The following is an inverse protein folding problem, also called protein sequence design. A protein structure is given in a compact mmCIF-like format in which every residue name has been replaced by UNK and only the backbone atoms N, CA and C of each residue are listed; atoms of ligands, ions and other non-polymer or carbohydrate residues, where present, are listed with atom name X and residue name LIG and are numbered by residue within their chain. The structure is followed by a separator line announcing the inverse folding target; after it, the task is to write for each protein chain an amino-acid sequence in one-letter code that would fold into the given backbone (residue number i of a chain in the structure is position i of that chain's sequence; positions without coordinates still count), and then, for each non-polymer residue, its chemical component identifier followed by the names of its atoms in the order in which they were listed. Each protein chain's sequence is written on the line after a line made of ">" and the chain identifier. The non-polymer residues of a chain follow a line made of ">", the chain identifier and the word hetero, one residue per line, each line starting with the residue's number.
data_IF_194333418242
#
_entry.id   IF_194333418242
#
_cell.length_a   1.000
_cell.length_b   1.000
_cell.length_c   1.000
_cell.angle_alpha   90.00
_cell.angle_beta   90.00
_cell.angle_gamma   90.00
#
_symmetry.space_group_name_H-M   'P 1'
#
loop_
_entity.id
_entity.type
_entity.pdbx_description
1 polymer ?
#
# COMPACT_ATOMS: atom_id res chain seq x y z
N UNK A 1 11.61 12.73 48.36
CA UNK A 1 11.05 13.10 46.74
C UNK A 1 9.61 13.23 47.09
N UNK A 2 9.13 14.33 47.14
CA UNK A 2 7.74 15.05 46.57
C UNK A 2 6.85 13.84 46.03
N UNK A 3 5.73 13.86 46.51
CA UNK A 3 4.86 12.68 45.83
C UNK A 3 4.45 13.56 44.52
N UNK A 4 4.72 14.57 44.14
CA UNK A 4 4.27 15.45 43.16
C UNK A 4 5.46 14.77 42.05
N UNK A 5 7.17 14.67 42.42
CA UNK A 5 7.80 14.24 41.56
C UNK A 5 8.01 12.77 41.15
N UNK A 6 7.51 12.03 42.09
CA UNK A 6 7.06 10.77 41.50
C UNK A 6 6.36 10.49 39.94
N UNK A 7 5.15 11.51 40.74
CA UNK A 7 3.69 11.02 39.36
C UNK A 7 4.75 12.21 38.16
N UNK A 8 5.19 12.92 38.20
CA UNK A 8 5.86 13.81 37.08
C UNK A 8 7.08 12.71 36.62
N UNK A 9 7.40 12.14 37.49
CA UNK A 9 8.20 11.05 36.79
C UNK A 9 7.76 10.08 35.98
N UNK A 10 6.46 9.47 36.53
CA UNK A 10 6.07 8.35 35.75
C UNK A 10 5.08 8.65 34.80
N UNK A 11 5.00 10.23 34.84
CA UNK A 11 4.10 10.78 33.74
C UNK A 11 4.70 10.44 32.30
N UNK A 12 6.02 11.26 32.56
CA UNK A 12 7.14 11.17 31.75
C UNK A 12 7.76 9.95 31.32
N UNK A 13 7.82 9.07 31.91
CA UNK A 13 8.20 7.52 31.16
C UNK A 13 6.97 6.96 30.52
N UNK A 14 5.44 6.99 30.60
CA UNK A 14 4.30 6.58 30.09
C UNK A 14 4.70 7.70 28.61
N UNK A 15 4.76 8.96 28.82
CA UNK A 15 4.81 9.34 27.53
C UNK A 15 5.56 8.90 26.47
N UNK A 16 6.97 9.00 27.36
CA UNK A 16 7.93 8.28 26.29
C UNK A 16 8.05 7.33 25.85
N UNK A 17 7.23 6.30 26.56
CA UNK A 17 7.09 4.56 26.17
C UNK A 17 5.73 5.05 25.14
N UNK A 18 4.96 5.88 25.12
CA UNK A 18 4.15 5.94 24.09
C UNK A 18 4.68 6.76 23.16
N UNK A 19 5.73 7.28 23.19
CA UNK A 19 6.46 7.52 21.54
C UNK A 19 7.23 6.90 20.95
N UNK A 20 7.97 6.15 21.74
CA UNK A 20 9.38 5.50 21.50
C UNK A 20 8.66 3.74 20.71
N UNK A 21 7.51 3.70 21.30
CA UNK A 21 7.13 1.98 20.74
C UNK A 21 6.66 2.80 19.34
N UNK A 22 5.86 2.94 18.98
CA UNK A 22 5.78 3.44 17.67
C UNK A 22 6.33 3.81 16.77
N UNK A 23 7.22 4.57 17.33
CA UNK A 23 8.84 4.97 16.29
C UNK A 23 9.43 3.79 16.03
N UNK A 24 9.83 3.07 17.20
CA UNK A 24 10.98 1.80 16.84
C UNK A 24 9.98 0.99 15.77
N UNK A 25 8.52 0.18 16.21
CA UNK A 25 7.93 -0.52 15.27
C UNK A 25 7.81 0.14 13.89
N UNK A 26 7.51 1.14 13.59
CA UNK A 26 7.55 1.67 12.15
C UNK A 26 8.79 1.46 11.31
N UNK A 27 9.79 1.38 12.40
CA UNK A 27 11.16 1.26 11.93
C UNK A 27 11.76 -0.24 11.68
N UNK A 28 11.28 -0.64 12.46
CA UNK A 28 11.72 -2.07 12.59
C UNK A 28 10.72 -3.35 11.01
N UNK A 29 9.56 -2.27 11.09
CA UNK A 29 8.87 -2.62 9.33
C UNK A 29 9.30 -2.89 8.26
N UNK A 30 9.91 -1.13 8.36
CA UNK A 30 10.55 -0.74 6.89
C UNK A 30 12.12 -1.68 7.01
N UNK A 31 12.13 -2.28 8.05
CA UNK A 31 13.93 -3.30 7.67
C UNK A 31 13.06 -4.61 7.88
N UNK A 32 11.85 -5.07 7.90
CA UNK A 32 11.86 -6.62 7.36
C UNK A 32 12.16 -7.06 5.64
N UNK A 33 12.09 -8.06 5.75
CA UNK A 33 12.02 -8.95 4.35
C UNK A 33 10.43 -8.32 3.43
N UNK A 34 10.52 -8.47 2.17
CA UNK A 34 9.63 -7.95 1.75
C UNK A 34 8.49 -8.83 1.55
N UNK A 35 8.22 -10.07 1.75
CA UNK A 35 7.49 -10.94 1.98
C UNK A 35 6.92 -11.01 3.70
N UNK A 36 7.78 -10.86 4.51
CA UNK A 36 7.39 -9.99 6.49
C UNK A 36 6.65 -9.01 5.71
N UNK A 37 6.86 -8.04 5.08
CA UNK A 37 5.87 -6.86 5.23
C UNK A 37 4.41 -6.97 4.46
N UNK A 38 4.37 -8.16 3.71
CA UNK A 38 3.31 -8.17 2.96
C UNK A 38 2.35 -9.02 3.96
N UNK A 39 2.95 -10.08 4.64
CA UNK A 39 2.02 -11.05 5.42
C UNK A 39 1.81 -10.18 7.06
N UNK A 40 2.50 -8.93 7.00
CA UNK A 40 1.97 -7.89 8.32
C UNK A 40 0.88 -7.16 7.90
N UNK A 41 1.63 -6.98 6.66
CA UNK A 41 0.01 -5.87 6.09
C UNK A 41 -0.96 -6.76 5.76
N UNK A 42 -1.36 -7.91 5.08
CA UNK A 42 -2.33 -8.65 5.26
C UNK A 42 -3.22 -8.92 6.91
N UNK A 43 -2.18 -9.47 7.66
CA UNK A 43 -2.91 -9.32 8.66
C UNK A 43 -3.59 -8.14 9.71
N UNK A 44 -2.42 -6.84 9.06
CA UNK A 44 -3.21 -5.76 9.50
C UNK A 44 -4.57 -5.53 8.71
N UNK A 45 -4.78 -5.68 7.97
CA UNK A 45 -6.03 -5.75 6.58
C UNK A 45 -7.41 -6.11 7.98
N UNK A 46 -8.01 -4.98 7.91
CA UNK A 46 -9.02 -5.10 8.90
C UNK A 46 -10.73 -5.33 8.10
N UNK A 47 -10.61 -5.37 6.67
CA UNK A 47 -11.26 -5.59 5.77
C UNK A 47 -10.98 -6.33 4.38
N UNK A 48 -12.42 -6.42 3.73
CA UNK A 48 -12.11 -6.60 2.25
C UNK A 48 -11.30 -6.57 1.19
N UNK A 49 -11.25 -4.86 1.80
CA UNK A 49 -10.12 -4.10 0.71
C UNK A 49 -9.62 -3.29 1.77
N UNK A 50 -8.07 -3.22 1.90
CA UNK A 50 -6.92 -2.64 2.31
C UNK A 50 -6.18 -1.84 1.20
N UNK A 51 -5.48 -1.04 1.99
CA UNK A 51 -5.01 0.13 0.93
C UNK A 51 -3.71 0.85 2.00
N UNK A 52 -2.41 0.57 1.79
CA UNK A 52 -1.55 0.99 2.34
C UNK A 52 -0.40 1.45 1.96
N UNK A 53 0.26 2.59 1.59
CA UNK A 53 1.15 3.27 1.24
C UNK A 53 2.26 3.21 1.94
N UNK A 54 3.88 2.46 1.48
CA UNK A 54 4.89 2.58 2.12
C UNK A 54 5.88 3.63 0.76
N UNK A 55 6.39 4.47 1.00
CA UNK A 55 6.94 5.51 0.93
C UNK A 55 8.28 5.68 1.01
N UNK A 56 9.86 5.75 0.49
CA UNK A 56 10.83 6.20 0.84
C UNK A 56 11.31 7.23 -0.21
N UNK A 57 11.11 8.91 0.45
CA UNK A 57 11.33 9.73 -0.43
C UNK A 57 10.09 10.14 -1.60
N UNK A 58 10.90 9.80 -2.64
CA UNK A 58 10.24 9.79 -3.94
C UNK A 58 10.02 8.66 -5.13
N UNK A 59 10.62 7.58 -3.98
CA UNK A 59 9.63 6.30 -4.29
C UNK A 59 8.74 5.71 -3.15
N UNK A 60 8.16 4.35 -3.78
CA UNK A 60 7.63 3.92 -2.72
C UNK A 60 6.36 2.50 -3.63
N UNK A 61 5.89 2.16 -3.06
CA UNK A 61 5.28 0.73 -3.15
C UNK A 61 3.53 1.05 -2.25
N UNK A 62 2.60 1.13 -3.23
CA UNK A 62 1.17 0.83 -3.47
C UNK A 62 0.16 -0.21 -2.81
N UNK A 63 -0.15 -0.77 -1.54
CA UNK A 63 -0.18 -2.18 -1.84
C UNK A 63 -1.82 -2.00 -1.20
N UNK A 64 -2.19 -3.03 -2.48
CA UNK A 64 -4.19 -2.98 -2.49
C UNK A 64 -3.94 -4.48 -2.02
N UNK A 65 -4.64 -5.03 -1.03
CA UNK A 65 -4.86 -6.11 -0.09
C UNK A 65 -6.05 -6.37 -0.36
N UNK A 66 -6.25 -6.86 -1.50
CA UNK A 66 -8.13 -8.14 -1.72
C UNK A 66 -8.24 -9.08 -0.29
N UNK A 67 -9.11 -9.43 0.59
CA UNK A 67 -9.84 -10.80 1.23
C UNK A 67 -8.89 -10.91 2.36
N UNK A 68 -7.75 -10.53 2.17
CA UNK A 68 -6.62 -10.93 3.37
C UNK A 68 -5.80 -11.65 2.60
N UNK A 69 -6.30 -12.13 1.21
CA UNK A 69 -5.27 -13.13 0.42
C UNK A 69 -4.75 -12.63 -0.97
N UNK A 70 -5.14 -11.98 -1.26
CA UNK A 70 -4.24 -11.65 -2.50
C UNK A 70 -4.06 -10.13 -2.60
N UNK A 71 -2.91 -9.64 -2.80
CA UNK A 71 -2.20 -8.66 -2.76
C UNK A 71 -1.49 -7.94 -4.10
N UNK A 72 -1.92 -6.94 -4.61
CA UNK A 72 -1.35 -6.10 -5.32
C UNK A 72 -0.75 -5.10 -5.18
N UNK A 73 0.53 -4.99 -6.02
CA UNK A 73 1.68 -4.03 -5.47
C UNK A 73 1.62 -3.15 -6.46
N UNK A 74 1.25 -1.59 -6.12
CA UNK A 74 1.48 -0.46 -7.29
C UNK A 74 3.08 0.04 -6.99
N UNK A 75 4.04 -0.11 -7.31
CA UNK A 75 5.51 0.67 -7.42
C UNK A 75 4.99 1.79 -8.37
N UNK A 76 5.70 2.85 -7.31
CA UNK A 76 5.38 4.40 -8.23
C UNK A 76 6.45 5.03 -7.27
N UNK A 77 7.19 6.30 -8.85
CA UNK A 77 7.58 7.17 -8.25
C UNK A 77 7.13 8.29 -8.24
N UNK A 78 7.32 9.50 -7.71
CA UNK A 78 6.75 10.94 -7.52
C UNK A 78 7.66 12.05 -8.87
N UNK A 79 6.85 12.19 -9.46
CA UNK A 79 6.64 12.91 -10.80
C UNK A 79 7.55 14.85 -10.27
N UNK A 80 7.79 15.14 -11.19
CA UNK A 80 8.49 16.82 -10.55
C UNK A 80 7.20 17.83 -10.83
N UNK A 81 5.78 17.17 -10.96
CA UNK A 81 4.99 17.77 -10.23
C UNK A 81 4.05 17.17 -9.17
N UNK A 82 4.99 16.29 -8.54
CA UNK A 82 4.29 16.00 -7.07
C UNK A 82 3.27 15.06 -7.26
N UNK A 83 3.06 13.99 -8.58
CA UNK A 83 1.96 13.57 -8.61
C UNK A 83 2.76 11.93 -8.69
N UNK A 84 2.31 10.72 -8.29
CA UNK A 84 2.12 9.58 -7.98
C UNK A 84 2.22 8.62 -9.36
N UNK A 85 3.40 8.52 -9.81
CA UNK A 85 2.81 7.75 -11.14
C UNK A 85 3.25 6.45 -11.37
N UNK A 86 2.78 5.15 -11.34
CA UNK A 86 2.47 3.88 -11.43
C UNK A 86 3.94 3.36 -12.34
N UNK A 87 4.72 2.90 -12.17
CA UNK A 87 5.75 1.98 -13.34
C UNK A 87 5.37 0.86 -13.63
N UNK A 88 4.62 0.23 -13.30
CA UNK A 88 3.95 -1.40 -13.90
C UNK A 88 3.47 -0.70 -15.25
N UNK A 89 3.66 -1.64 -16.16
CA UNK A 89 2.82 -1.39 -17.44
C UNK A 89 1.27 -2.01 -17.53
N UNK A 90 1.43 -2.43 -16.67
CA UNK A 90 0.06 -3.07 -16.97
C UNK A 90 -0.42 -3.64 -15.32
N UNK A 91 -0.69 -2.69 -14.41
CA UNK A 91 -0.96 -2.15 -13.19
C UNK A 91 -1.86 -3.83 -12.52
N UNK A 92 -2.99 -4.17 -13.81
CA UNK A 92 -3.81 -5.23 -13.35
C UNK A 92 -3.55 -6.60 -14.14
N UNK A 93 -2.71 -6.82 -14.38
CA UNK A 93 -1.61 -8.03 -15.13
C UNK A 93 -2.07 -9.49 -13.75
N UNK A 94 -1.04 -9.71 -13.29
CA UNK A 94 -0.96 -10.68 -12.26
C UNK A 94 -1.14 -10.23 -10.68
N UNK A 95 -1.71 -10.90 -9.73
CA UNK A 95 -1.52 -11.01 -8.47
C UNK A 95 -0.01 -11.04 -8.09
N UNK A 96 0.27 -9.82 -7.12
CA UNK A 96 1.96 -10.39 -6.61
C UNK A 96 2.21 -11.21 -5.14
N UNK A 97 0.96 -11.34 -4.88
CA UNK A 97 0.76 -12.63 -3.68
C UNK A 97 -0.50 -13.46 -3.66
N UNK A 98 -0.78 -14.55 -3.62
CA UNK A 98 0.32 -15.42 -3.33
C UNK A 98 1.26 -16.05 -4.59
N UNK A 99 2.50 -16.68 -4.35
CA UNK A 99 3.40 -17.01 -4.86
C UNK A 99 3.30 -17.36 -6.46
N UNK A 100 1.94 -18.19 -6.81
CA UNK A 100 1.55 -18.67 -7.78
C UNK A 100 1.30 -17.54 -8.89
N UNK A 101 1.14 -16.05 -8.68
CA UNK A 101 1.01 -15.15 -9.37
C UNK A 101 -0.46 -15.40 -9.85
N UNK A 102 -1.33 -15.68 -9.64
CA UNK A 102 -3.08 -15.50 -10.34
C UNK A 102 -3.36 -14.72 -11.43
N UNK A 103 -3.94 -14.63 -12.49
CA UNK A 103 -4.18 -13.33 -13.48
C UNK A 103 -5.42 -12.78 -12.36
N UNK A 104 -5.58 -11.57 -13.04
CA UNK A 104 -7.06 -10.74 -12.38
C UNK A 104 -8.14 -11.32 -13.19
N UNK A 105 -9.30 -11.73 -12.46
CA UNK A 105 -10.65 -11.86 -13.05
C UNK A 105 -10.89 -10.87 -13.34
N UNK A 106 -11.94 -10.30 -14.88
CA UNK A 106 -12.21 -9.20 -15.35
C UNK A 106 -13.28 -8.11 -14.39
N UNK A 107 -13.82 -8.72 -13.07
CA UNK A 107 -15.02 -8.35 -12.08
C UNK A 107 -13.74 -7.52 -11.64
N UNK A 108 -12.62 -8.54 -11.21
CA UNK A 108 -11.49 -8.07 -9.84
C UNK A 108 -10.35 -7.35 -10.73
N UNK A 109 -10.11 -6.51 -11.80
CA UNK A 109 -9.67 -5.78 -12.74
C UNK A 109 -10.86 -4.47 -12.46
N UNK A 110 -11.85 -4.33 -12.58
CA UNK A 110 -12.87 -3.75 -12.47
C UNK A 110 -13.22 -3.21 -11.06
N UNK A 111 -13.41 -4.05 -9.84
CA UNK A 111 -12.75 -3.37 -8.32
C UNK A 111 -11.63 -3.17 -8.28
N UNK A 112 -10.73 -3.12 -8.63
CA UNK A 112 -8.97 -3.13 -8.62
C UNK A 112 -9.28 -1.15 -8.86
N UNK A 113 -9.73 -1.51 -10.21
CA UNK A 113 -9.68 0.42 -11.08
C UNK A 113 -10.22 0.83 -9.97
N UNK A 114 -11.61 1.03 -10.04
CA UNK A 114 -12.58 1.59 -9.09
C UNK A 114 -12.06 1.76 -7.58
N UNK A 115 -11.42 1.03 -7.12
CA UNK A 115 -10.79 1.54 -6.00
C UNK A 115 -9.43 1.98 -5.73
N UNK A 116 -8.96 1.96 -6.91
CA UNK A 116 -7.68 2.52 -7.16
C UNK A 116 -7.81 4.28 -8.01
N UNK A 117 -9.20 4.44 -8.08
CA UNK A 117 -9.50 5.96 -8.32
C UNK A 117 -10.33 5.94 -6.93
N UNK A 118 -10.83 5.85 -6.08
CA UNK A 118 -11.44 6.27 -5.19
C UNK A 118 -10.06 6.16 -4.17
N UNK A 119 -9.23 5.62 -3.87
CA UNK A 119 -8.29 6.21 -3.76
C UNK A 119 -7.47 7.51 -4.03
N UNK A 120 -7.21 7.38 -5.19
CA UNK A 120 -6.81 8.63 -5.81
C UNK A 120 -7.55 9.84 -5.37
N UNK A 121 -8.75 10.15 -5.50
CA UNK A 121 -9.42 11.21 -5.19
C UNK A 121 -9.93 11.48 -3.95
N UNK A 122 -9.47 10.75 -2.86
CA UNK A 122 -9.42 10.77 -1.16
C UNK A 122 -7.69 11.09 -0.74
N UNK A 123 -6.97 10.80 -1.57
CA UNK A 123 -5.47 11.22 -1.52
C UNK A 123 -5.21 12.36 -1.65
N UNK A 124 -4.50 12.89 -0.79
CA UNK A 124 -4.07 14.32 -1.30
C UNK A 124 -3.18 14.64 -2.37
N UNK A 125 -2.76 13.73 -3.04
CA UNK A 125 -2.05 13.02 -4.17
C UNK A 125 -2.51 12.29 -5.38
N UNK A 126 -2.53 12.92 -6.57
CA UNK A 126 -3.06 12.36 -7.53
C UNK A 126 -2.07 11.02 -8.04
N UNK A 127 -3.05 9.96 -8.33
CA UNK A 127 -2.16 9.07 -9.05
C UNK A 127 -2.30 8.89 -10.09
N UNK A 128 -1.28 8.56 -11.31
CA UNK A 128 -1.18 8.60 -12.43
C UNK A 128 -0.70 7.14 -12.61
N UNK A 129 -1.88 6.34 -13.66
CA UNK A 129 -1.51 5.09 -13.88
C UNK A 129 -2.31 4.39 -15.34
N UNK A 130 -1.35 4.06 -16.13
CA UNK A 130 -1.47 3.61 -16.97
C UNK A 130 -2.66 2.83 -16.93
N UNK A 131 -3.76 2.64 -17.49
CA UNK A 131 -4.95 1.90 -17.90
C UNK A 131 -5.21 1.14 -18.56
N UNK A 132 -5.06 -0.01 -19.27
CA UNK A 132 -4.75 -0.52 -20.50
C UNK A 132 -6.57 -0.85 -20.38
N UNK A 133 -7.06 -0.52 -19.71
CA UNK A 133 -8.73 -0.74 -20.13
C UNK A 133 -9.29 0.58 -20.12
N UNK A 134 -8.70 1.90 -20.29
CA UNK A 134 -9.46 3.06 -20.54
C UNK A 134 -9.40 3.48 -22.31
N UNK A 135 -9.03 3.03 -22.95
CA UNK A 135 -8.86 2.45 -24.16
C UNK A 135 -9.71 1.46 -24.35
N UNK A 136 -11.16 1.44 -24.27
CA UNK A 136 -12.27 0.21 -24.41
C UNK A 136 -11.70 -0.02 -25.78
N UNK A 137 -11.10 0.11 -26.84
CA UNK A 137 -10.83 -0.96 -28.35
C UNK A 137 -9.34 -0.96 -28.49
N UNK A 138 -9.14 -1.55 -29.29
CA UNK A 138 -7.78 -2.07 -30.32
C UNK A 138 -6.60 -2.55 -28.87
N UNK A 139 -7.18 -4.08 -28.80
CA UNK A 139 -5.80 -4.89 -29.29
C UNK A 139 -6.29 -6.51 -29.06
N UNK A 140 -7.78 -6.94 -29.63
CA UNK A 140 -7.40 -8.68 -29.44
C UNK A 140 -6.26 -8.66 -30.25
N UNK A 141 -5.28 -9.00 -30.44
CA UNK A 141 -4.49 -9.61 -31.25
C UNK A 141 -4.84 -11.07 -31.30
N UNK A 142 -5.46 -11.77 -32.55
CA UNK A 142 -5.70 -13.11 -32.75
C UNK A 142 -4.50 -13.66 -33.12
N UNK A 143 -4.10 -14.48 -32.01
CA UNK A 143 -2.47 -15.36 -32.42
C UNK A 143 -3.21 -16.05 -33.66
N UNK A 144 -2.20 -15.87 -34.51
CA UNK A 144 -1.93 -16.47 -36.12
C UNK A 144 -1.52 -18.02 -35.39
#
# INVERSE_FOLDING_TARGET
>A
METYQIILILVVVAAVGILILPAFNRWQFKRLPYDQQVLTIMRQAKGLIYWKNISHGRIGSLFYVKNKRKILVYPWLLDENGRMVIQKENPFDLWDYPEDHPPLNEDEIKQAREELQKYSDKSAVKIVFHDPFENGNAQQQPKQ
#
